data_IF_255892553370
#
_entry.id   IF_255892553370
#
_cell.length_a   1.000
_cell.length_b   1.000
_cell.length_c   1.000
_cell.angle_alpha   90.00
_cell.angle_beta   90.00
_cell.angle_gamma   90.00
#
_symmetry.space_group_name_H-M   'P 1'
#
loop_
_entity.id
_entity.type
_entity.pdbx_description
1 polymer ?
#
# COMPACT_ATOMS: atom_id res chain seq x y z
N UNK A 1 9.90 2.33 8.52
CA UNK A 1 11.21 2.46 8.04
C UNK A 1 10.64 2.84 6.50
N UNK A 2 9.95 2.79 6.33
CA UNK A 2 9.45 2.83 4.43
C UNK A 2 8.97 4.22 4.40
N UNK A 3 8.61 4.68 5.63
CA UNK A 3 8.11 6.38 5.76
C UNK A 3 9.52 7.12 5.49
N UNK A 4 10.24 6.87 6.68
CA UNK A 4 11.52 7.47 6.34
C UNK A 4 12.47 7.56 5.16
N UNK A 5 12.41 6.28 4.23
CA UNK A 5 12.81 6.45 3.01
C UNK A 5 11.68 7.75 2.22
N UNK A 6 10.36 7.38 2.30
CA UNK A 6 9.43 8.43 1.80
C UNK A 6 10.25 10.09 2.47
N UNK A 7 9.88 10.22 3.37
CA UNK A 7 10.25 11.28 4.19
C UNK A 7 11.84 11.81 3.26
N UNK A 8 13.01 11.22 3.32
CA UNK A 8 14.29 11.78 3.40
C UNK A 8 14.68 11.70 1.52
N UNK A 9 13.54 11.34 0.67
CA UNK A 9 13.95 10.58 -0.73
C UNK A 9 15.08 11.84 -1.31
N UNK A 10 14.48 13.27 -1.16
CA UNK A 10 15.59 14.32 -1.88
C UNK A 10 17.18 14.08 -1.52
N UNK A 11 17.28 13.41 -0.01
CA UNK A 11 18.27 13.97 0.69
C UNK A 11 19.07 12.74 -0.23
N UNK A 12 18.23 11.47 -0.10
CA UNK A 12 18.99 10.08 -1.06
C UNK A 12 19.50 10.55 -2.47
N UNK A 13 18.37 10.94 -3.05
CA UNK A 13 18.77 11.37 -4.16
C UNK A 13 20.13 12.43 -4.31
N UNK A 14 20.52 13.19 -3.90
CA UNK A 14 21.55 14.14 -3.55
C UNK A 14 22.64 13.21 -3.41
N UNK A 15 22.92 12.52 -1.96
CA UNK A 15 23.87 11.17 -2.12
C UNK A 15 24.28 10.72 -2.95
N UNK A 16 23.36 9.63 -3.35
CA UNK A 16 23.38 9.02 -4.98
C UNK A 16 23.69 9.58 -5.92
N UNK A 17 23.41 10.77 -5.69
CA UNK A 17 23.57 11.37 -7.63
C UNK A 17 25.19 12.27 -7.35
N UNK A 18 25.82 12.56 -6.64
CA UNK A 18 26.49 13.07 -5.88
C UNK A 18 28.02 12.09 -6.08
N UNK A 19 27.74 10.96 -6.03
CA UNK A 19 29.07 9.77 -6.06
C UNK A 19 28.52 9.14 -7.83
N UNK A 20 29.22 9.25 -8.69
CA UNK A 20 29.44 8.91 -9.77
C UNK A 20 29.21 7.19 -10.15
N UNK A 21 29.74 6.56 -9.11
CA UNK A 21 29.50 5.03 -8.72
C UNK A 21 28.21 4.67 -8.07
N UNK A 22 27.38 5.26 -7.65
CA UNK A 22 26.38 4.53 -6.98
C UNK A 22 25.54 5.72 -7.84
N UNK A 23 25.23 6.34 -8.84
CA UNK A 23 24.15 7.26 -9.75
C UNK A 23 23.20 6.16 -10.21
N UNK A 24 24.05 4.88 -10.59
CA UNK A 24 23.09 4.09 -11.08
C UNK A 24 21.72 3.11 -10.04
N UNK A 25 22.10 3.38 -8.99
CA UNK A 25 20.98 2.83 -7.73
C UNK A 25 19.97 4.61 -7.68
N UNK A 26 20.05 5.65 -8.24
CA UNK A 26 19.27 6.53 -8.10
C UNK A 26 17.68 6.08 -8.54
N UNK A 27 16.67 6.03 -7.21
CA UNK A 27 15.35 5.50 -7.63
C UNK A 27 14.83 6.46 -8.68
N UNK A 28 13.98 5.65 -9.38
CA UNK A 28 12.96 5.73 -10.20
C UNK A 28 11.69 6.40 -9.44
N UNK A 29 10.98 7.59 -10.67
CA UNK A 29 9.93 8.08 -9.67
C UNK A 29 9.14 6.48 -9.62
N UNK A 30 9.05 5.22 -10.53
CA UNK A 30 8.15 4.33 -10.29
C UNK A 30 8.65 3.56 -8.59
N UNK A 31 9.29 3.29 -8.22
CA UNK A 31 10.12 3.13 -7.26
C UNK A 31 9.22 3.55 -6.29
N UNK A 32 8.95 5.26 -6.30
CA UNK A 32 8.40 5.84 -5.21
C UNK A 32 6.99 5.06 -5.03
N UNK A 33 6.10 5.18 -6.03
CA UNK A 33 5.12 4.74 -6.29
C UNK A 33 4.49 3.17 -5.72
N UNK A 34 5.66 2.73 -5.91
CA UNK A 34 5.77 1.32 -5.06
C UNK A 34 6.05 1.22 -3.26
N UNK A 35 6.64 2.51 -3.31
CA UNK A 35 7.18 2.24 -1.71
C UNK A 35 5.52 3.26 -1.05
N UNK A 36 4.90 3.69 -1.93
CA UNK A 36 3.60 4.18 -1.80
C UNK A 36 2.56 3.83 -1.37
N UNK A 37 2.17 2.88 -2.37
CA UNK A 37 1.25 1.79 -2.42
C UNK A 37 1.56 0.83 -0.97
N UNK A 38 2.54 -0.14 -0.87
CA UNK A 38 3.00 -0.55 -0.09
C UNK A 38 3.07 -0.12 1.58
N UNK A 39 3.55 1.19 1.54
CA UNK A 39 2.84 2.10 2.98
C UNK A 39 0.96 2.21 2.84
N UNK A 40 0.31 2.34 2.00
CA UNK A 40 -1.28 2.36 2.03
C UNK A 40 -1.54 0.65 2.39
N UNK A 41 -0.56 -0.64 2.03
CA UNK A 41 -1.32 -1.59 2.72
C UNK A 41 -0.62 -1.85 4.01
N UNK A 42 0.31 -1.31 4.35
CA UNK A 42 0.75 -1.78 5.67
C UNK A 42 0.27 -0.63 7.17
N UNK A 43 -0.28 0.68 6.23
CA UNK A 43 -0.61 1.17 7.44
C UNK A 43 -1.52 0.59 8.66
N UNK A 44 -3.13 -0.15 7.94
CA UNK A 44 -3.55 -0.73 8.57
C UNK A 44 -3.27 -1.90 9.89
N UNK A 45 -1.91 -2.24 9.49
CA UNK A 45 -1.10 -3.32 10.16
C UNK A 45 -0.61 -2.89 11.38
N UNK A 46 -0.40 -1.78 11.06
CA UNK A 46 0.74 -0.59 12.07
C UNK A 46 -0.32 -0.51 13.23
N UNK A 47 -1.38 -0.15 12.81
CA UNK A 47 -2.89 0.19 14.07
C UNK A 47 -2.95 -0.98 14.81
N UNK A 48 -3.13 -2.10 13.67
CA UNK A 48 -3.49 -3.62 14.62
C UNK A 48 -1.89 -3.74 15.65
N UNK A 49 -0.91 -3.84 15.06
CA UNK A 49 0.13 -4.43 16.17
C UNK A 49 0.31 -3.19 17.07
N UNK A 50 -0.03 -2.16 17.23
CA UNK A 50 -0.37 -1.14 18.50
C UNK A 50 -2.16 -1.28 19.24
N UNK A 51 -2.68 -1.97 18.32
CA UNK A 51 -4.17 -2.64 19.07
C UNK A 51 -3.27 -3.50 20.53
N UNK A 52 -2.92 -4.60 19.44
CA UNK A 52 -2.41 -5.90 20.18
C UNK A 52 -1.34 -5.76 21.39
N UNK A 53 -0.68 -4.78 20.83
CA UNK A 53 0.59 -4.70 21.40
C UNK A 53 0.52 -3.71 22.94
N UNK A 54 -0.55 -3.10 22.88
CA UNK A 54 -1.47 -2.22 24.18
C UNK A 54 -1.92 -3.46 24.93
N UNK A 55 -2.34 -4.12 24.66
CA UNK A 55 -3.17 -5.65 25.72
C UNK A 55 -2.34 -6.13 26.45
N UNK A 56 -2.47 -5.95 27.67
CA UNK A 56 -1.62 -7.05 28.65
C UNK A 56 -1.65 -8.37 29.04
N UNK A 57 -3.03 -8.45 28.64
CA UNK A 57 -3.96 -10.01 28.49
C UNK A 57 -3.95 -10.19 27.17
N UNK A 58 -4.12 -10.94 27.06
CA UNK A 58 -4.51 -11.87 25.65
C UNK A 58 -5.66 -12.82 25.96
N UNK A 59 -6.74 -12.02 25.67
CA UNK A 59 -7.77 -12.60 25.96
C UNK A 59 -8.60 -13.20 25.06
N UNK A 60 -9.57 -13.98 24.39
CA UNK A 60 -10.35 -14.03 22.88
C UNK A 60 -10.81 -13.04 22.39
N UNK A 61 -11.22 -11.98 23.29
CA UNK A 61 -11.44 -10.70 22.53
C UNK A 61 -11.03 -9.85 22.27
N UNK A 62 -9.20 -10.06 22.31
CA UNK A 62 -8.50 -9.28 21.15
C UNK A 62 -8.26 -9.77 20.01
N UNK A 63 -9.32 -10.73 19.31
CA UNK A 63 -9.61 -11.44 18.46
C UNK A 63 -10.59 -10.71 17.56
N UNK A 64 -11.98 -10.07 18.52
CA UNK A 64 -12.85 -9.14 17.59
C UNK A 64 -11.96 -8.27 16.84
N UNK A 65 -10.71 -7.18 16.99
CA UNK A 65 -10.34 -6.32 16.57
C UNK A 65 -9.59 -6.65 15.55
N UNK A 66 -8.96 -7.89 15.11
CA UNK A 66 -8.84 -8.60 14.00
C UNK A 66 -9.69 -8.40 12.84
N UNK A 67 -10.97 -9.00 13.11
CA UNK A 67 -11.47 -9.85 12.35
C UNK A 67 -12.52 -8.10 11.78
N UNK A 68 -12.63 -6.75 12.16
CA UNK A 68 -12.92 -5.53 11.54
C UNK A 68 -11.76 -5.03 11.10
N UNK A 69 -10.36 -5.17 11.01
CA UNK A 69 -9.17 -4.94 10.27
C UNK A 69 -9.38 -5.43 9.12
N UNK A 70 -9.40 -6.92 8.98
CA UNK A 70 -8.76 -7.51 7.92
C UNK A 70 -10.15 -7.69 7.04
N UNK A 71 -11.15 -7.35 7.39
CA UNK A 71 -12.82 -7.16 6.70
C UNK A 71 -12.64 -5.97 6.13
N UNK A 72 -12.44 -5.08 6.75
CA UNK A 72 -13.05 -3.17 6.20
C UNK A 72 -11.75 -2.83 5.50
N UNK A 73 -10.22 -3.30 5.95
CA UNK A 73 -8.77 -2.40 5.48
C UNK A 73 -8.06 -3.16 4.75
N UNK A 74 -7.84 -4.55 4.76
CA UNK A 74 -7.49 -5.65 4.40
C UNK A 74 -7.72 -5.97 3.11
N UNK A 75 -9.07 -6.35 3.03
CA UNK A 75 -10.11 -6.94 1.88
C UNK A 75 -10.66 -5.55 1.36
N UNK A 76 -11.44 -4.89 1.55
CA UNK A 76 -12.35 -3.66 1.43
C UNK A 76 -11.23 -2.84 0.12
N UNK A 77 -9.94 -2.25 0.32
CA UNK A 77 -8.98 -2.01 -0.31
C UNK A 77 -8.85 -2.86 -1.00
N UNK A 78 -9.02 -4.25 -1.42
CA UNK A 78 -8.59 -5.45 -3.04
C UNK A 78 -9.96 -4.68 -3.55
N UNK A 79 -11.28 -4.07 -3.48
CA UNK A 79 -12.18 -3.83 -4.08
C UNK A 79 -11.90 -2.79 -5.15
N UNK A 80 -11.54 -1.59 -3.75
CA UNK A 80 -11.01 -0.25 -4.63
C UNK A 80 -9.75 -0.39 -5.66
N UNK A 81 -8.66 -1.42 -5.50
CA UNK A 81 -7.20 -1.12 -5.81
C UNK A 81 -7.74 -2.20 -7.44
N UNK A 82 -8.65 -2.83 -7.56
CA UNK A 82 -9.54 -3.37 -8.68
C UNK A 82 -10.05 -2.97 -9.46
N UNK A 83 -10.81 -2.09 -8.86
CA UNK A 83 -11.85 -0.85 -9.82
C UNK A 83 -11.25 0.10 -10.46
N UNK A 84 -9.71 0.21 -10.16
CA UNK A 84 -9.29 1.53 -10.95
C UNK A 84 -8.33 0.76 -12.35
N UNK A 85 -8.53 -0.68 -12.59
CA UNK A 85 -8.16 -1.20 -13.83
C UNK A 85 -9.03 -1.45 -14.58
N UNK A 86 -10.24 -1.17 -14.27
CA UNK A 86 -11.46 -1.62 -15.30
C UNK A 86 -12.70 -0.58 -15.27
N UNK A 87 -11.81 0.98 -15.76
CA UNK A 87 -12.72 2.02 -16.30
C UNK A 87 -12.36 1.99 -17.43
N UNK A 88 -12.14 1.02 -18.26
CA UNK A 88 -12.12 1.27 -19.80
C UNK A 88 -12.58 -0.32 -20.64
N UNK A 89 -14.08 -1.01 -20.32
CA UNK A 89 -14.32 -1.85 -20.96
C UNK A 89 -15.52 -1.54 -21.22
N UNK A 90 -16.22 -0.90 -22.01
CA UNK A 90 -17.58 -0.15 -22.53
C UNK A 90 -18.63 -1.09 -22.48
N UNK A 91 -19.62 -0.98 -22.13
CA UNK A 91 -21.06 -2.24 -21.44
C UNK A 91 -21.57 -2.10 -22.77
N UNK A 92 -21.27 -1.20 -23.67
CA UNK A 92 -22.51 -1.09 -25.13
C UNK A 92 -21.23 -1.85 -26.28
N UNK A 93 -20.56 -2.23 -26.25
CA UNK A 93 -20.02 -4.13 -27.37
C UNK A 93 -20.45 -5.05 -26.81
N UNK A 94 -21.34 -5.41 -25.65
CA UNK A 94 -21.80 -7.28 -25.74
C UNK A 94 -23.37 -7.09 -26.32
N UNK A 95 -24.10 -5.79 -26.52
CA UNK A 95 -25.41 -6.05 -26.93
C UNK A 95 -25.20 -6.25 -28.61
N UNK A 96 -23.92 -5.87 -29.32
CA UNK A 96 -23.87 -5.68 -30.85
C UNK A 96 -23.26 -7.44 -31.17
N UNK A 97 -23.40 -8.23 -30.26
CA UNK A 97 -22.72 -9.63 -30.62
C UNK A 97 -23.79 -10.53 -30.41
N UNK A 98 -24.75 -10.29 -30.00
CA UNK A 98 -26.38 -10.82 -30.08
C UNK A 98 -27.47 -10.41 -30.32
N UNK A 99 -27.36 -9.79 -31.64
CA UNK A 99 -27.94 -10.21 -33.26
C UNK A 99 -27.94 -9.74 -34.56
#
# INVERSE_FOLDING_TARGET
MLERIKEQIETICIVLGNDRKTSHLLPTRQDFDVIDSVLVVLSPLEQLTDLLSSNKRVTCSAITPLEHIFDNILFDKKKIAFDSENESYNEAEFTKLLL
#
